data_IF_777754081974
#
_entry.id   IF_777754081974
#
_cell.length_a   1.000
_cell.length_b   1.000
_cell.length_c   1.000
_cell.angle_alpha   90.00
_cell.angle_beta   90.00
_cell.angle_gamma   90.00
#
_symmetry.space_group_name_H-M   'P 1'
#
loop_
_entity.id
_entity.type
_entity.pdbx_description
1 polymer ?
#
# COMPACT_ATOMS: atom_id res chain seq x y z
N UNK A 1 9.13 4.97 24.28
CA UNK A 1 9.64 3.51 23.14
C UNK A 1 11.33 3.97 23.77
N UNK A 2 11.61 2.61 24.81
CA UNK A 2 13.05 2.69 24.53
C UNK A 2 13.92 1.75 23.27
N UNK A 3 15.39 2.27 22.90
CA UNK A 3 15.51 1.69 22.47
C UNK A 3 15.52 0.59 21.72
N UNK A 4 15.51 -0.49 22.64
CA UNK A 4 15.49 -2.71 22.76
C UNK A 4 14.17 -2.44 21.89
N UNK A 5 12.98 -1.97 22.41
CA UNK A 5 11.79 -2.08 21.80
C UNK A 5 11.40 -1.59 20.38
N UNK A 6 12.30 -0.04 19.91
CA UNK A 6 12.69 0.44 18.39
C UNK A 6 12.90 -0.69 17.72
N UNK A 7 14.41 -1.25 18.37
CA UNK A 7 15.02 -2.38 16.89
C UNK A 7 14.37 -3.45 16.70
N UNK A 8 13.48 -3.92 17.90
CA UNK A 8 12.29 -4.92 17.80
C UNK A 8 11.60 -4.68 16.28
N UNK A 9 11.12 -3.54 16.80
CA UNK A 9 10.02 -3.10 15.97
C UNK A 9 10.27 -2.89 14.30
N UNK A 10 11.91 -2.00 14.53
CA UNK A 10 12.35 -2.03 13.15
C UNK A 10 12.60 -3.63 12.45
N UNK A 11 13.17 -4.46 13.11
CA UNK A 11 13.33 -5.86 12.82
C UNK A 11 11.78 -6.66 12.27
N UNK A 12 11.00 -6.78 13.15
CA UNK A 12 9.66 -7.07 12.84
C UNK A 12 9.20 -6.56 11.70
N UNK A 13 9.33 -5.37 11.26
CA UNK A 13 8.62 -4.33 10.44
C UNK A 13 9.73 -4.72 8.85
N UNK A 14 11.31 -5.10 8.94
CA UNK A 14 11.88 -5.59 7.82
C UNK A 14 11.14 -7.32 7.55
N UNK A 15 11.53 -7.76 8.12
CA UNK A 15 11.27 -9.70 8.12
C UNK A 15 9.47 -9.49 7.53
N UNK A 16 8.42 -8.49 8.02
CA UNK A 16 7.40 -8.41 7.56
C UNK A 16 7.06 -8.26 5.87
N UNK A 17 8.23 -7.19 5.42
CA UNK A 17 8.33 -6.65 3.92
C UNK A 17 8.83 -7.80 3.28
N UNK A 18 9.68 -8.34 4.16
CA UNK A 18 10.40 -9.63 3.28
C UNK A 18 10.18 -10.98 2.94
N UNK A 19 9.09 -11.11 3.63
CA UNK A 19 7.80 -12.07 3.75
C UNK A 19 6.55 -11.83 2.86
N UNK A 20 6.10 -10.71 1.98
CA UNK A 20 5.55 -10.28 1.37
C UNK A 20 6.15 -10.56 -0.22
N UNK A 21 5.00 -11.91 -0.42
CA UNK A 21 4.54 -12.68 -1.56
C UNK A 21 4.37 -11.70 -3.11
N UNK A 22 5.03 -10.75 -3.48
CA UNK A 22 4.94 -9.83 -4.87
C UNK A 22 4.24 -10.96 -5.92
N UNK A 23 4.40 -11.68 -6.13
CA UNK A 23 3.39 -12.68 -6.78
C UNK A 23 1.66 -12.64 -6.20
N UNK A 24 1.10 -12.35 -5.22
CA UNK A 24 0.62 -12.56 -4.64
C UNK A 24 -0.06 -11.11 -4.77
N UNK A 25 0.71 -10.22 -4.63
CA UNK A 25 0.48 -8.68 -4.38
C UNK A 25 -0.19 -8.15 -6.42
N UNK A 26 0.29 -9.09 -7.37
CA UNK A 26 -0.40 -9.16 -8.84
C UNK A 26 -1.62 -9.86 -8.79
N UNK A 27 -1.78 -10.82 -7.92
CA UNK A 27 -3.09 -11.20 -7.79
C UNK A 27 -4.56 -10.74 -7.05
N UNK A 28 -3.37 -9.72 -6.00
CA UNK A 28 -4.28 -9.41 -5.47
C UNK A 28 -4.70 -8.14 -6.36
N UNK A 29 -4.04 -7.45 -6.86
CA UNK A 29 -4.43 -6.17 -8.08
C UNK A 29 -5.67 -6.88 -9.21
N UNK A 30 -5.47 -7.88 -9.64
CA UNK A 30 -5.89 -8.29 -10.41
C UNK A 30 -7.49 -8.78 -10.28
N UNK A 31 -7.47 -9.26 -8.47
CA UNK A 31 -8.70 -9.56 -8.03
C UNK A 31 -9.27 -8.45 -8.05
N UNK A 32 -9.27 -7.10 -8.03
CA UNK A 32 -9.60 -5.88 -7.66
C UNK A 32 -10.09 -5.27 -8.80
N UNK A 33 -9.26 -5.58 -10.03
CA UNK A 33 -9.72 -5.22 -11.58
C UNK A 33 -10.62 -5.43 -11.97
N UNK A 34 -12.18 -4.74 -12.40
CA UNK A 34 -12.77 -4.84 -12.95
C UNK A 34 -12.99 -6.07 -14.15
N UNK A 35 -11.82 -5.87 -15.08
CA UNK A 35 -11.81 -6.76 -15.85
C UNK A 35 -10.95 -8.29 -15.50
N UNK A 36 -10.39 -8.18 -14.34
CA UNK A 36 -9.62 -9.29 -14.07
C UNK A 36 -8.12 -9.24 -14.92
N UNK A 37 -7.60 -8.23 -15.49
CA UNK A 37 -6.47 -7.97 -15.99
C UNK A 37 -5.18 -8.52 -15.44
N UNK A 38 -4.19 -9.41 -16.06
CA UNK A 38 -3.23 -9.83 -15.42
C UNK A 38 -2.06 -8.24 -15.16
N UNK A 39 -1.77 -8.34 -14.09
CA UNK A 39 -0.72 -6.97 -13.85
C UNK A 39 0.64 -7.43 -13.64
N UNK A 40 1.79 -6.09 -13.72
CA UNK A 40 3.33 -6.82 -12.65
C UNK A 40 3.55 -5.35 -12.23
N UNK A 41 4.55 -6.37 -11.24
CA UNK A 41 5.11 -4.83 -10.44
C UNK A 41 6.18 -4.25 -11.87
N UNK A 42 6.15 -2.64 -11.61
CA UNK A 42 6.76 -2.06 -12.77
C UNK A 42 7.92 -1.39 -12.17
N UNK A 43 7.94 -0.92 -11.22
CA UNK A 43 9.50 -0.07 -10.22
C UNK A 43 9.75 -0.63 -9.11
N UNK A 44 10.77 0.16 -8.19
CA UNK A 44 11.12 -0.39 -7.14
C UNK A 44 9.78 -0.24 -6.14
N UNK A 45 9.58 -0.96 -4.69
CA UNK A 45 8.97 -1.13 -3.66
C UNK A 45 9.18 -0.19 -2.66
N UNK A 46 8.10 0.56 -2.85
CA UNK A 46 8.77 2.07 -1.97
C UNK A 46 7.80 1.83 -0.43
N UNK A 47 8.96 1.20 0.32
CA UNK A 47 8.77 1.31 2.00
C UNK A 47 8.87 2.90 2.68
N UNK A 48 7.85 2.75 3.05
CA UNK A 48 7.32 4.01 3.81
C UNK A 48 7.52 3.75 5.59
N UNK A 49 6.88 4.36 6.40
CA UNK A 49 7.28 4.31 7.85
C UNK A 49 5.91 3.38 8.45
N UNK A 50 4.69 3.58 7.91
CA UNK A 50 3.75 2.29 8.17
C UNK A 50 3.03 1.73 6.58
N UNK A 51 3.13 1.74 6.02
CA UNK A 51 3.06 1.49 5.03
C UNK A 51 4.20 0.78 3.73
N UNK A 52 3.73 -0.06 2.81
CA UNK A 52 4.89 -0.66 2.30
C UNK A 52 3.94 -0.92 0.68
N UNK A 53 4.10 -0.02 -0.20
CA UNK A 53 3.74 0.58 -1.67
C UNK A 53 4.13 -0.19 -3.09
N UNK A 54 3.91 -1.46 -3.51
CA UNK A 54 4.11 -1.54 -5.04
C UNK A 54 3.13 -1.22 -5.91
N UNK A 55 4.01 -0.39 -6.98
CA UNK A 55 3.51 -0.13 -8.05
C UNK A 55 3.52 -1.26 -9.28
N UNK A 56 2.10 -0.94 -10.04
CA UNK A 56 1.53 -2.27 -10.19
C UNK A 56 1.17 -1.85 -11.79
N UNK A 57 1.36 -1.77 -13.02
CA UNK A 57 1.23 -1.96 -14.25
C UNK A 57 0.49 -2.61 -14.91
N UNK A 58 -1.06 -2.96 -15.49
CA UNK A 58 -1.69 -4.18 -16.08
C UNK A 58 -1.10 -4.48 -17.72
N UNK A 59 -1.03 -5.34 -17.95
CA UNK A 59 0.18 -5.48 -19.56
C UNK A 59 -1.26 -5.30 -20.45
N UNK A 60 -2.28 -5.67 -20.50
CA UNK A 60 -3.70 -5.29 -20.95
C UNK A 60 -4.12 -4.16 -21.83
N UNK A 61 -3.38 -2.99 -21.30
CA UNK A 61 -3.71 -1.88 -21.05
C UNK A 61 -2.24 -0.61 -20.20
N UNK A 62 -1.59 -0.82 -21.22
CA UNK A 62 -0.01 0.03 -21.18
C UNK A 62 -0.31 1.44 -20.50
N UNK A 63 -0.30 1.90 -19.47
CA UNK A 63 -0.75 2.91 -18.98
C UNK A 63 -1.43 3.10 -17.57
N UNK A 64 -2.30 2.06 -17.11
CA UNK A 64 -3.16 1.77 -16.22
C UNK A 64 -1.71 1.47 -15.06
N UNK A 65 -1.78 1.95 -14.23
CA UNK A 65 -0.95 1.77 -13.21
C UNK A 65 -1.85 2.15 -12.08
N UNK A 66 -1.69 1.37 -11.23
CA UNK A 66 -2.01 1.33 -9.97
C UNK A 66 -0.84 1.23 -8.64
N UNK A 67 -1.18 2.09 -7.41
CA UNK A 67 -0.29 1.70 -6.43
C UNK A 67 -1.05 0.82 -4.74
N UNK A 68 -0.92 -0.33 -4.86
CA UNK A 68 -0.93 -1.39 -3.69
C UNK A 68 -0.38 -1.19 -2.67
N UNK A 69 -0.93 -0.96 -1.33
CA UNK A 69 -0.50 -0.02 -0.94
C UNK A 69 -0.70 -1.51 0.64
N UNK A 70 0.45 -1.60 1.24
CA UNK A 70 -0.22 -2.44 2.48
C UNK A 70 0.61 -1.87 3.95
N UNK A 71 -0.22 -2.08 4.99
CA UNK A 71 0.17 -1.52 6.11
C UNK A 71 1.19 -2.76 6.94
N UNK A 72 1.87 -2.15 7.15
CA UNK A 72 3.29 -2.51 8.11
C UNK A 72 2.39 -2.87 9.45
N UNK A 73 2.07 -4.11 10.15
CA UNK A 73 1.66 -3.97 11.27
C UNK A 73 2.01 -4.34 12.28
N UNK A 74 3.36 -4.74 12.49
CA UNK A 74 4.16 -4.31 13.75
C UNK A 74 4.61 -2.73 14.00
N UNK A 75 4.32 -1.56 13.12
CA UNK A 75 4.14 -0.47 13.28
C UNK A 75 2.80 0.11 13.21
N UNK A 76 2.10 -0.35 12.94
CA UNK A 76 0.75 0.35 12.88
C UNK A 76 -0.49 -0.10 13.90
N UNK A 77 -0.94 0.44 14.89
CA UNK A 77 -1.67 0.56 15.88
C UNK A 77 -3.48 1.37 14.95
N UNK A 78 -4.08 0.41 15.89
CA UNK A 78 -5.75 0.37 14.82
C UNK A 78 -5.49 0.78 13.04
N UNK A 79 -4.85 -0.35 12.43
CA UNK A 79 -5.39 -0.19 11.69
C UNK A 79 -6.37 -0.03 10.52
N UNK A 80 -7.62 -0.31 11.12
CA UNK A 80 -9.29 -0.06 10.45
C UNK A 80 -9.22 1.26 10.51
N UNK A 81 -9.33 1.66 11.53
CA UNK A 81 -9.71 3.49 12.17
C UNK A 81 -8.66 3.84 11.46
N UNK A 82 -7.58 3.78 11.40
CA UNK A 82 -6.38 4.81 10.37
C UNK A 82 -7.13 4.88 8.71
N UNK A 83 -7.48 3.71 8.53
CA UNK A 83 -7.86 3.57 6.96
C UNK A 83 -8.98 4.54 7.08
N UNK A 84 -10.08 3.95 7.64
CA UNK A 84 -11.35 4.84 7.64
C UNK A 84 -11.44 6.34 7.63
N UNK A 85 -10.24 6.86 8.67
CA UNK A 85 -9.85 8.37 8.89
C UNK A 85 -9.07 8.70 7.18
N UNK A 86 -7.95 7.76 7.02
CA UNK A 86 -7.22 8.67 5.38
C UNK A 86 -8.48 8.84 4.38
N UNK A 87 -9.38 7.44 4.31
CA UNK A 87 -10.42 7.54 3.11
C UNK A 87 -11.33 8.78 3.96
N UNK A 88 -11.87 9.32 5.13
CA UNK A 88 -12.57 10.33 5.33
C UNK A 88 -11.99 11.91 5.20
N UNK A 89 -10.55 11.72 4.85
CA UNK A 89 -9.83 13.05 5.12
C UNK A 89 -9.83 13.23 3.75
N UNK A 90 -9.44 12.09 2.77
CA UNK A 90 -9.40 11.93 0.92
C UNK A 90 -10.69 12.50 0.48
N UNK A 91 -12.04 12.03 1.29
CA UNK A 91 -13.28 12.70 0.80
C UNK A 91 -13.67 13.75 0.69
N UNK A 92 -13.19 14.47 2.19
CA UNK A 92 -13.24 15.73 3.02
C UNK A 92 -12.14 16.78 1.86
N UNK A 93 -10.88 16.54 1.66
CA UNK A 93 -10.29 16.92 0.52
C UNK A 93 -10.81 17.20 -0.83
N UNK A 94 -11.07 16.06 -1.44
CA UNK A 94 -11.87 16.32 -2.99
C UNK A 94 -12.73 17.22 -2.78
N UNK A 95 -13.79 17.45 -1.75
CA UNK A 95 -14.67 18.27 -1.41
C UNK A 95 -14.87 19.50 -1.35
N UNK A 96 -13.27 20.21 -0.48
CA UNK A 96 -13.24 21.30 -0.61
C UNK A 96 -12.01 21.69 -1.24
N UNK A 97 -11.21 21.17 -1.96
CA UNK A 97 -10.05 22.10 -3.08
C UNK A 97 -9.96 20.81 -3.89
N UNK A 98 -8.54 21.50 -4.88
CA UNK A 98 -8.37 20.81 -6.41
C UNK A 98 -7.01 20.11 -6.11
N UNK A 99 -7.05 19.61 -4.89
CA UNK A 99 -5.75 19.25 -4.81
C UNK A 99 -5.99 17.65 -5.02
N UNK A 100 -5.00 17.49 -6.36
CA UNK A 100 -5.10 15.55 -6.78
C UNK A 100 -5.32 14.67 -5.53
N UNK A 101 -6.09 13.98 -4.90
CA UNK A 101 -5.77 12.94 -3.95
C UNK A 101 -5.90 11.62 -4.74
N UNK A 102 -5.42 10.30 -4.17
CA UNK A 102 -5.27 9.39 -4.61
C UNK A 102 -6.90 9.26 -4.95
N UNK A 103 -7.03 7.95 -6.45
CA UNK A 103 -8.89 7.72 -6.35
C UNK A 103 -9.52 6.55 -5.32
#
# INVERSE_FOLDING_TARGET
MDLITQHRIKKEAQEFIACIDQSAICELATSFHPAKKCCRIFDEVKKGGFNVCFPVEFMDSPGERWMVRIPILPRLAFPEEKLRGEIATMKFIAEKTTIPIPC
#
